data_IF_019875610475
#
_entry.id   IF_019875610475
#
_cell.length_a   1.000
_cell.length_b   1.000
_cell.length_c   1.000
_cell.angle_alpha   90.00
_cell.angle_beta   90.00
_cell.angle_gamma   90.00
#
_symmetry.space_group_name_H-M   'P 1'
#
loop_
_entity.id
_entity.type
_entity.pdbx_description
1 polymer ?
#
# COMPACT_ATOMS: atom_id res chain seq x y z
N UNK A 1 7.15 -3.55 -22.92
CA UNK A 1 7.28 -4.07 -24.19
C UNK A 1 7.40 -3.64 -25.07
N UNK A 2 7.77 -3.43 -25.99
CA UNK A 2 8.43 -3.02 -27.35
C UNK A 2 8.33 -3.99 -28.35
N UNK A 3 7.61 -3.93 -29.51
CA UNK A 3 7.21 -4.81 -30.64
C UNK A 3 7.47 -3.71 -31.89
N UNK A 4 7.79 -4.39 -32.87
CA UNK A 4 8.17 -3.41 -34.01
C UNK A 4 7.45 -4.59 -35.07
N UNK A 5 5.89 -4.25 -35.81
CA UNK A 5 5.43 -4.76 -36.47
C UNK A 5 4.95 -4.56 -37.07
N UNK A 6 4.22 -4.87 -38.44
CA UNK A 6 3.42 -4.37 -39.80
C UNK A 6 2.06 -3.94 -39.28
N UNK A 7 1.55 -4.11 -38.08
CA UNK A 7 0.14 -3.89 -37.56
C UNK A 7 0.32 -3.68 -35.75
N UNK A 8 -0.51 -2.20 -35.93
CA UNK A 8 -0.57 -1.40 -33.99
C UNK A 8 -0.95 -3.17 -33.33
N UNK A 9 0.23 -3.22 -32.02
CA UNK A 9 -0.32 -4.18 -31.11
C UNK A 9 -0.83 -3.15 -29.93
N UNK A 10 -2.51 -3.17 -29.80
CA UNK A 10 -3.50 -2.48 -28.58
C UNK A 10 -3.64 -3.55 -27.54
N UNK A 11 -3.13 -4.81 -27.27
CA UNK A 11 -3.23 -6.03 -26.31
C UNK A 11 -3.46 -5.42 -25.21
N UNK A 12 -2.09 -4.60 -24.54
CA UNK A 12 -2.43 -3.75 -23.68
C UNK A 12 -3.14 -2.87 -23.19
N UNK A 13 -3.71 -2.03 -24.08
CA UNK A 13 -4.59 -1.25 -24.53
C UNK A 13 -5.88 -1.46 -23.92
N UNK A 14 -6.14 -2.42 -24.60
CA UNK A 14 -7.37 -3.34 -24.00
C UNK A 14 -7.46 -3.99 -22.80
N UNK A 15 -6.71 -4.19 -22.73
CA UNK A 15 -6.49 -5.42 -21.26
C UNK A 15 -6.68 -4.00 -19.89
N UNK A 16 -6.65 -3.11 -20.19
CA UNK A 16 -5.98 -1.42 -19.51
C UNK A 16 -7.82 -0.87 -19.72
N UNK A 17 -8.52 -1.26 -20.51
CA UNK A 17 -9.78 -0.96 -20.73
C UNK A 17 -10.87 -1.42 -20.09
N UNK A 18 -10.49 -2.91 -20.04
CA UNK A 18 -11.26 -3.96 -19.37
C UNK A 18 -12.04 -3.76 -17.98
N UNK A 19 -10.81 -3.18 -17.30
CA UNK A 19 -10.48 -3.66 -15.80
C UNK A 19 -10.88 -2.11 -15.01
N UNK A 20 -12.03 -1.50 -15.61
CA UNK A 20 -12.81 -0.31 -14.11
C UNK A 20 -12.91 -0.46 -13.19
N UNK A 21 -12.91 -1.76 -12.26
CA UNK A 21 -12.82 -1.80 -10.90
C UNK A 21 -11.27 -1.17 -10.45
N UNK A 22 -11.36 -0.42 -9.33
CA UNK A 22 -10.35 0.33 -8.39
C UNK A 22 -10.55 -0.42 -7.27
N UNK A 23 -10.05 -0.91 -6.79
CA UNK A 23 -9.44 -1.52 -5.30
C UNK A 23 -9.15 -1.11 -4.14
N UNK A 24 -9.19 -0.35 -3.43
CA UNK A 24 -8.55 0.53 -2.07
C UNK A 24 -7.73 -0.78 -1.09
N UNK A 25 -6.62 -0.23 -0.63
CA UNK A 25 -5.82 -1.40 -0.09
C UNK A 25 -5.62 -0.36 1.37
N UNK A 26 -5.46 -0.46 2.53
CA UNK A 26 -4.98 0.29 3.67
C UNK A 26 -4.21 -1.58 4.50
N UNK A 27 -3.10 -1.40 4.56
CA UNK A 27 -2.07 -1.92 5.30
C UNK A 27 -1.34 -1.64 6.42
N UNK A 28 -1.55 -1.86 7.67
CA UNK A 28 -1.14 -1.26 8.87
C UNK A 28 -0.41 -2.38 9.25
N UNK A 29 0.86 -1.51 9.90
CA UNK A 29 2.08 -2.58 10.59
C UNK A 29 2.46 -1.62 12.16
N UNK A 30 2.88 -2.29 13.21
CA UNK A 30 3.69 -1.31 13.82
C UNK A 30 4.41 -0.38 14.08
N UNK A 31 4.78 -0.19 12.46
CA UNK A 31 5.77 1.33 11.86
C UNK A 31 4.79 2.40 11.35
N UNK A 32 3.86 2.31 11.13
CA UNK A 32 2.85 2.78 10.59
C UNK A 32 1.48 2.40 9.26
N UNK A 33 0.98 3.15 8.67
CA UNK A 33 -0.38 2.72 7.78
C UNK A 33 0.00 3.56 6.16
N UNK A 34 -0.50 2.53 5.14
CA UNK A 34 -0.43 2.68 4.12
C UNK A 34 -1.49 2.62 3.38
N UNK A 35 -2.00 4.00 2.57
CA UNK A 35 -2.96 3.82 2.03
C UNK A 35 -3.13 3.88 0.11
N UNK A 36 -3.30 3.09 -0.35
CA UNK A 36 -3.28 2.67 -1.60
C UNK A 36 -4.19 2.32 -2.39
N UNK A 37 -4.39 2.53 -3.95
CA UNK A 37 -5.54 2.20 -4.75
C UNK A 37 -5.03 1.18 -6.14
N UNK A 38 -5.76 -0.27 -5.92
CA UNK A 38 -4.95 -0.50 -7.42
C UNK A 38 -5.85 -1.25 -8.20
N UNK A 39 -5.63 -0.31 -9.83
CA UNK A 39 -6.85 -0.50 -10.97
C UNK A 39 -5.96 -0.85 -12.13
N UNK A 40 -6.34 -2.32 -12.62
CA UNK A 40 -5.76 -3.37 -13.65
C UNK A 40 -4.30 -3.36 -12.89
N UNK A 41 -3.47 -2.87 -14.06
CA UNK A 41 -2.13 -3.11 -13.37
C UNK A 41 -1.38 -1.73 -12.96
N UNK A 42 -1.96 -0.64 -12.33
CA UNK A 42 -2.04 0.67 -11.79
C UNK A 42 -2.15 0.56 -10.30
N UNK A 43 -0.58 0.15 -9.29
CA UNK A 43 -1.01 0.93 -8.16
C UNK A 43 -0.59 2.51 -7.85
N UNK A 44 -1.68 2.79 -6.86
CA UNK A 44 -1.60 4.49 -6.24
C UNK A 44 -1.08 4.79 -5.07
N UNK A 45 -0.63 5.06 -4.44
CA UNK A 45 0.05 5.42 -2.84
C UNK A 45 -0.70 6.49 -2.83
N UNK A 46 -1.89 6.59 -1.83
CA UNK A 46 -2.34 7.64 -1.85
C UNK A 46 -1.56 8.57 -0.81
N UNK A 47 -1.55 7.73 0.73
CA UNK A 47 -0.54 8.10 1.74
C UNK A 47 -0.21 7.32 2.90
N UNK A 48 1.28 8.00 3.52
CA UNK A 48 2.21 6.62 4.35
C UNK A 48 1.86 7.68 5.31
N UNK A 49 1.74 6.95 6.37
CA UNK A 49 2.09 7.22 7.90
C UNK A 49 2.98 6.38 8.47
N UNK A 50 4.21 7.28 8.93
CA UNK A 50 5.08 6.29 9.48
C UNK A 50 4.93 6.87 11.25
N UNK A 51 4.59 5.22 12.00
CA UNK A 51 4.27 5.60 13.37
C UNK A 51 5.42 4.62 14.55
N UNK A 52 5.62 5.25 15.43
CA UNK A 52 6.92 4.62 15.89
C UNK A 52 6.29 4.41 17.16
N UNK A 53 5.79 2.88 17.35
CA UNK A 53 5.50 2.02 18.40
C UNK A 53 6.31 1.64 19.59
N UNK A 54 6.49 2.52 20.72
CA UNK A 54 7.15 1.71 21.35
C UNK A 54 7.40 -0.06 21.67
N UNK A 55 8.28 -0.21 21.62
CA UNK A 55 8.83 -2.14 21.68
C UNK A 55 7.64 -2.35 23.07
N UNK A 56 7.03 -3.17 22.52
CA UNK A 56 6.93 -4.26 23.97
C UNK A 56 7.42 -4.89 24.81
N UNK A 57 7.72 -3.94 25.51
CA UNK A 57 9.02 -5.39 26.78
C UNK A 57 8.63 -6.21 27.36
N UNK A 58 8.98 -6.90 27.16
CA UNK A 58 8.68 -8.66 27.33
C UNK A 58 9.72 -9.06 28.35
N UNK A 59 9.79 -8.30 29.62
CA UNK A 59 10.60 -8.52 30.73
C UNK A 59 9.98 -7.79 32.24
N UNK A 60 9.64 -7.69 32.98
CA UNK A 60 9.98 -8.01 34.29
C UNK A 60 10.24 -6.51 34.64
N UNK A 61 9.81 -5.40 35.46
CA UNK A 61 9.81 -4.53 36.18
C UNK A 61 8.73 -3.89 36.66
N UNK A 62 8.05 -3.72 37.95
CA UNK A 62 8.23 -2.49 39.12
C UNK A 62 8.46 -1.24 38.42
N UNK A 63 7.04 -0.75 38.40
CA UNK A 63 7.07 1.17 38.82
C UNK A 63 7.41 1.82 37.25
N UNK A 64 5.71 3.21 37.43
CA UNK A 64 6.03 3.96 36.51
C UNK A 64 5.49 4.11 34.93
N UNK A 65 4.05 4.20 35.28
CA UNK A 65 3.79 5.41 34.06
C UNK A 65 4.34 5.49 33.11
N UNK A 66 3.53 5.76 31.86
CA UNK A 66 3.17 6.34 30.71
C UNK A 66 1.38 6.13 31.04
N UNK A 67 0.56 6.86 31.66
CA UNK A 67 -0.71 7.24 31.18
C UNK A 67 -0.80 8.58 31.01
N UNK A 68 -1.38 8.70 29.27
CA UNK A 68 -1.52 10.22 28.41
C UNK A 68 -2.26 11.08 29.84
N UNK A 69 -1.18 11.68 30.02
CA UNK A 69 -1.80 13.14 30.17
C UNK A 69 -1.48 14.18 29.02
#
# INVERSE_FOLDING_TARGET
MYLCDNKFHIEALSALLTDDDKFGFIVMDGNGALFGTLQGNTLEVLRKYDVHLPTKHRGRNSSAAFHLK
#
